data_IF_366917520786
#
_entry.id   IF_366917520786
#
_cell.length_a   1.000
_cell.length_b   1.000
_cell.length_c   1.000
_cell.angle_alpha   90.00
_cell.angle_beta   90.00
_cell.angle_gamma   90.00
#
_symmetry.space_group_name_H-M   'P 1'
#
loop_
_entity.id
_entity.type
_entity.pdbx_description
1 polymer ?
#
# COMPACT_ATOMS: atom_id res chain seq x y z
N UNK A 1 8.29 7.20 -29.00
CA UNK A 1 8.16 6.44 -27.52
C UNK A 1 6.99 6.19 -27.16
N UNK A 2 6.49 4.99 -27.28
CA UNK A 2 5.03 4.90 -26.67
C UNK A 2 5.52 3.58 -25.71
N UNK A 3 5.49 4.57 -24.54
CA UNK A 3 5.96 3.98 -23.30
C UNK A 3 5.10 2.92 -22.09
N UNK A 4 4.16 2.72 -21.43
CA UNK A 4 3.67 1.94 -20.95
C UNK A 4 2.42 1.77 -21.72
N UNK A 5 2.07 2.77 -23.05
CA UNK A 5 0.81 2.63 -23.61
C UNK A 5 0.29 1.54 -24.16
N UNK A 6 -1.23 1.17 -23.80
CA UNK A 6 -1.79 -0.13 -23.93
C UNK A 6 -1.98 -1.48 -22.95
N UNK A 7 -1.17 -0.57 -21.86
CA UNK A 7 -0.89 -1.20 -20.74
C UNK A 7 -2.14 -1.25 -19.58
N UNK A 8 -2.81 -2.19 -18.85
CA UNK A 8 -3.75 -1.84 -18.13
C UNK A 8 -3.17 -1.46 -16.83
N UNK A 9 -3.82 -0.43 -16.43
CA UNK A 9 -3.76 -0.07 -14.91
C UNK A 9 -3.12 -0.94 -13.55
N UNK A 10 -2.26 -0.61 -13.21
CA UNK A 10 -1.99 -1.64 -11.27
C UNK A 10 -3.11 -1.70 -11.20
N UNK A 11 -3.40 -2.96 -10.08
CA UNK A 11 -4.38 -2.70 -9.14
C UNK A 11 -4.22 -2.08 -8.10
N UNK A 12 -2.67 -2.32 -7.43
CA UNK A 12 -2.30 -1.50 -6.41
C UNK A 12 -1.87 -0.18 -6.86
N UNK A 13 -2.28 0.74 -6.10
CA UNK A 13 -1.82 2.34 -6.33
C UNK A 13 -0.75 2.24 -6.28
N UNK A 14 0.50 3.52 -6.73
CA UNK A 14 1.48 3.66 -6.42
C UNK A 14 1.76 4.44 -5.09
N UNK A 15 2.68 3.68 -4.11
CA UNK A 15 2.98 4.26 -2.66
C UNK A 15 2.29 3.52 -1.61
N UNK A 16 1.63 2.39 -2.52
CA UNK A 16 1.04 1.67 -1.38
C UNK A 16 1.00 -0.02 -1.06
N UNK A 17 1.94 -0.59 -0.47
CA UNK A 17 1.89 -2.23 -0.95
C UNK A 17 0.70 -3.11 -0.55
N UNK A 18 0.27 -2.66 0.47
CA UNK A 18 -1.00 -3.69 0.94
C UNK A 18 -2.10 -2.88 1.28
N UNK A 19 -3.28 -2.35 0.50
CA UNK A 19 -4.47 -1.96 0.54
C UNK A 19 -5.26 -2.09 1.55
N UNK A 20 -6.02 -1.34 2.76
CA UNK A 20 -6.54 -1.51 3.83
C UNK A 20 -7.53 -2.43 3.42
N UNK A 21 -8.51 -2.58 2.51
CA UNK A 21 -9.34 -3.28 2.06
C UNK A 21 -8.93 -5.05 1.99
N UNK A 22 -7.73 -4.77 0.93
CA UNK A 22 -7.48 -6.38 1.50
C UNK A 22 -6.91 -6.48 2.82
N UNK A 23 -6.10 -5.86 3.51
CA UNK A 23 -5.69 -6.05 4.89
C UNK A 23 -6.77 -6.83 6.03
N UNK A 24 -8.18 -5.80 5.85
CA UNK A 24 -9.11 -6.00 6.50
C UNK A 24 -9.89 -7.53 6.14
N UNK A 25 -9.89 -8.31 5.08
CA UNK A 25 -10.09 -9.78 4.81
C UNK A 25 -9.26 -10.73 5.86
N UNK A 26 -8.22 -10.21 6.38
CA UNK A 26 -7.51 -11.33 7.57
C UNK A 26 -7.65 -11.05 8.60
N UNK A 27 -8.16 -9.03 8.97
CA UNK A 27 -8.24 -9.28 10.42
C UNK A 27 -9.73 -9.68 11.01
N UNK A 28 -9.44 -10.11 12.20
CA UNK A 28 -10.81 -10.78 13.11
C UNK A 28 -11.69 -9.46 13.24
N UNK A 29 -12.27 -9.20 13.97
CA UNK A 29 -13.27 -8.46 14.00
C UNK A 29 -12.53 -6.93 14.45
N UNK A 30 -12.79 -6.10 14.45
CA UNK A 30 -11.79 -4.96 14.98
C UNK A 30 -12.68 -4.14 16.02
N UNK A 31 -11.71 -4.04 17.26
CA UNK A 31 -12.90 -3.43 17.76
C UNK A 31 -12.00 -1.84 17.98
N UNK A 32 -12.66 -1.13 18.82
CA UNK A 32 -12.36 0.46 18.81
C UNK A 32 -12.52 0.86 17.63
N UNK A 33 -11.97 2.30 16.99
CA UNK A 33 -11.51 3.43 16.16
C UNK A 33 -11.30 2.43 14.68
N UNK A 34 -11.85 2.30 13.98
CA UNK A 34 -11.85 1.59 12.69
C UNK A 34 -10.97 2.57 11.98
N UNK A 35 -11.19 3.58 12.09
CA UNK A 35 -10.57 5.04 10.82
C UNK A 35 -9.06 5.37 11.27
N UNK A 36 -9.14 5.22 12.71
CA UNK A 36 -7.17 5.39 13.92
C UNK A 36 -6.65 4.22 12.79
N UNK A 37 -7.32 2.71 12.95
CA UNK A 37 -6.90 1.70 12.70
C UNK A 37 -6.08 1.57 10.99
N UNK A 38 -7.37 2.36 10.15
CA UNK A 38 -6.53 2.57 8.56
C UNK A 38 -5.86 3.58 8.75
N UNK A 39 -5.71 4.68 9.58
CA UNK A 39 -4.94 5.48 9.29
C UNK A 39 -3.28 5.34 10.28
N UNK A 40 -3.34 4.29 11.04
CA UNK A 40 -1.66 3.79 11.07
C UNK A 40 -1.74 2.65 10.25
N UNK A 41 -2.50 2.14 9.66
CA UNK A 41 -1.88 1.14 8.72
C UNK A 41 -1.85 1.67 7.39
N UNK A 42 -2.09 2.62 6.81
CA UNK A 42 -1.55 3.15 5.76
C UNK A 42 -0.14 3.78 5.89
N UNK A 43 0.07 4.70 6.97
CA UNK A 43 1.05 5.32 7.59
C UNK A 43 2.02 4.52 7.66
N UNK A 44 2.19 3.01 8.13
CA UNK A 44 3.06 2.51 8.75
C UNK A 44 3.18 1.29 7.11
N UNK A 45 2.47 1.23 6.22
CA UNK A 45 2.07 0.73 4.53
C UNK A 45 3.50 1.85 3.98
N UNK A 46 3.16 3.32 3.96
CA UNK A 46 3.57 3.96 3.51
C UNK A 46 5.38 3.76 3.71
N UNK A 47 5.60 3.99 4.73
CA UNK A 47 7.30 3.34 5.21
C UNK A 47 7.46 2.22 4.97
N UNK A 48 6.82 0.93 4.65
CA UNK A 48 7.32 0.21 3.88
C UNK A 48 8.00 0.30 2.35
N UNK A 49 6.84 0.79 1.90
CA UNK A 49 6.79 1.32 0.52
C UNK A 49 7.99 1.77 0.25
N UNK A 50 8.47 3.29 0.99
CA UNK A 50 9.28 3.98 0.64
C UNK A 50 10.90 2.79 1.00
N UNK A 51 10.71 2.09 2.31
CA UNK A 51 11.94 1.21 2.39
C UNK A 51 12.32 0.42 1.49
N UNK A 52 11.20 -0.28 0.24
CA UNK A 52 11.59 -1.14 -0.32
C UNK A 52 12.06 -0.03 -1.85
N UNK A 53 11.86 0.71 -1.69
CA UNK A 53 12.28 1.73 -2.78
C UNK A 53 14.09 2.20 -2.66
N UNK A 54 13.90 2.34 -1.39
CA UNK A 54 15.50 3.22 -0.94
C UNK A 54 16.53 1.52 -1.12
N UNK A 55 15.74 0.42 -1.08
CA UNK A 55 16.73 -0.82 -0.88
C UNK A 55 16.85 -1.28 -2.62
N UNK A 56 16.15 -0.38 -3.53
CA UNK A 56 16.30 -0.77 -4.97
C UNK A 56 16.89 0.55 -5.33
N UNK A 57 16.89 1.28 -5.11
CA UNK A 57 17.39 3.01 -6.10
C UNK A 57 18.46 3.38 -5.40
N UNK A 58 18.51 3.05 -3.83
CA UNK A 58 20.18 3.85 -3.24
C UNK A 58 21.37 3.28 -3.18
N UNK A 59 21.86 2.35 -3.80
CA UNK A 59 22.80 1.34 -3.93
C UNK A 59 23.96 1.87 -5.41
#
# INVERSE_FOLDING_TARGET
MNGLAGRPSPKIPPGVCLPWDEKLKELPELSGDKELLRKIWQDIDAFGNTFIWQLLLSF
#
